data_IF_926678834191
#
_entry.id   IF_926678834191
#
_cell.length_a   1.000
_cell.length_b   1.000
_cell.length_c   1.000
_cell.angle_alpha   90.00
_cell.angle_beta   90.00
_cell.angle_gamma   90.00
#
_symmetry.space_group_name_H-M   'P 1'
#
loop_
_entity.id
_entity.type
_entity.pdbx_description
1 polymer ?
#
# COMPACT_ATOMS: atom_id res chain seq x y z
N UNK A 1 -14.15 -13.37 -2.45
CA UNK A 1 -13.16 -13.41 -3.97
C UNK A 1 -11.84 -13.91 -3.86
N UNK A 2 -11.28 -14.56 -4.26
CA UNK A 2 -9.84 -15.63 -4.47
C UNK A 2 -8.89 -14.82 -5.68
N UNK A 3 -8.02 -13.65 -4.79
CA UNK A 3 -6.35 -13.77 -5.16
C UNK A 3 -5.80 -14.57 -5.37
N UNK A 4 -4.80 -14.95 -6.15
CA UNK A 4 -3.76 -15.98 -5.84
C UNK A 4 -2.92 -15.82 -7.28
N UNK A 5 -1.42 -16.71 -7.14
CA UNK A 5 -0.78 -16.61 -8.40
C UNK A 5 -0.94 -16.74 -9.47
N UNK A 6 -2.05 -16.39 -9.79
CA UNK A 6 -2.70 -16.24 -11.39
C UNK A 6 -3.27 -14.98 -11.46
N UNK A 7 -3.44 -14.13 -10.23
CA UNK A 7 -3.96 -12.69 -10.35
C UNK A 7 -3.18 -11.45 -10.08
N UNK A 8 -3.30 -10.40 -10.68
CA UNK A 8 -3.15 -9.26 -10.64
C UNK A 8 -3.89 -8.40 -10.32
N UNK A 9 -4.03 -7.44 -9.18
CA UNK A 9 -4.53 -6.12 -8.97
C UNK A 9 -4.32 -4.97 -9.46
N UNK A 10 -5.12 -4.17 -10.52
CA UNK A 10 -4.77 -3.32 -11.21
C UNK A 10 -5.56 -2.26 -10.53
N UNK A 11 -5.44 -0.89 -9.83
CA UNK A 11 -5.79 0.03 -9.76
C UNK A 11 -5.61 1.40 -10.83
N UNK A 12 -6.46 1.50 -11.83
CA UNK A 12 -6.60 3.18 -12.64
C UNK A 12 -6.92 3.84 -11.86
N UNK A 13 -5.93 4.91 -12.12
CA UNK A 13 -6.58 6.05 -11.92
C UNK A 13 -6.97 6.51 -13.17
N UNK A 14 -7.96 7.28 -13.15
CA UNK A 14 -8.44 7.86 -14.20
C UNK A 14 -8.34 9.90 -14.24
N UNK A 15 -7.20 10.16 -15.35
CA UNK A 15 -7.14 11.93 -15.33
C UNK A 15 -8.48 12.37 -15.73
N UNK A 16 -9.41 12.17 -15.46
CA UNK A 16 -11.11 12.74 -15.11
C UNK A 16 -10.91 13.41 -13.94
N UNK A 17 -11.71 15.33 -14.07
CA UNK A 17 -11.77 16.03 -12.81
C UNK A 17 -12.64 14.71 -11.83
N UNK A 18 -13.42 13.69 -11.85
CA UNK A 18 -13.91 13.16 -11.48
C UNK A 18 -12.91 11.57 -10.66
N UNK A 19 -12.60 12.11 -9.48
CA UNK A 19 -11.54 10.50 -9.04
C UNK A 19 -11.95 9.24 -8.94
N UNK A 20 -12.40 8.92 -10.00
CA UNK A 20 -12.59 7.46 -9.51
C UNK A 20 -12.02 6.30 -10.19
N UNK A 21 -12.15 5.76 -8.97
CA UNK A 21 -10.79 4.69 -8.59
C UNK A 21 -11.71 3.82 -9.02
N UNK A 22 -11.06 2.83 -10.45
CA UNK A 22 -11.29 1.50 -10.89
C UNK A 22 -10.39 0.71 -10.70
N UNK A 23 -11.09 -0.45 -9.36
CA UNK A 23 -10.03 -1.98 -9.06
C UNK A 23 -10.50 -2.73 -10.38
N UNK A 24 -9.84 -2.93 -11.06
CA UNK A 24 -9.41 -4.11 -11.68
C UNK A 24 -8.66 -5.60 -11.14
N UNK A 25 -9.61 -6.96 -11.50
CA UNK A 25 -8.53 -8.08 -11.38
C UNK A 25 -8.50 -8.51 -12.68
N UNK A 26 -7.27 -8.71 -13.08
CA UNK A 26 -6.75 -9.36 -13.86
C UNK A 26 -6.56 -10.78 -13.68
N UNK A 27 -6.74 -11.97 -14.24
CA UNK A 27 -6.64 -13.58 -14.14
C UNK A 27 -6.00 -13.89 -15.72
N UNK A 28 -4.96 -14.90 -15.29
CA UNK A 28 -4.11 -15.15 -15.88
C UNK A 28 -4.34 -16.68 -16.37
N UNK A 29 -4.26 -17.15 -17.36
CA UNK A 29 -4.64 -18.64 -17.65
C UNK A 29 -3.54 -18.98 -18.53
N UNK A 30 -3.44 -20.06 -19.33
CA UNK A 30 -2.74 -20.50 -20.82
C UNK A 30 -2.49 -19.69 -21.80
N UNK A 31 -1.97 -18.73 -22.29
CA UNK A 31 -2.43 -17.85 -23.13
C UNK A 31 -3.64 -17.16 -23.14
N UNK A 32 -4.11 -17.10 -22.18
CA UNK A 32 -5.37 -16.13 -22.06
C UNK A 32 -5.46 -14.84 -20.78
N UNK A 33 -6.24 -13.85 -20.92
CA UNK A 33 -6.27 -12.87 -19.65
C UNK A 33 -7.43 -12.83 -19.48
N UNK A 34 -8.54 -12.87 -18.51
CA UNK A 34 -9.53 -12.20 -17.92
C UNK A 34 -9.01 -11.12 -17.55
N UNK A 35 -9.84 -9.84 -17.70
CA UNK A 35 -9.79 -8.79 -17.22
C UNK A 35 -11.47 -8.23 -16.35
N UNK A 36 -11.64 -8.08 -15.20
CA UNK A 36 -12.71 -7.69 -14.37
C UNK A 36 -12.82 -6.73 -13.61
N UNK A 37 -13.70 -6.02 -13.76
CA UNK A 37 -13.35 -4.79 -13.01
C UNK A 37 -14.49 -4.96 -11.50
N UNK A 38 -13.90 -5.21 -10.25
CA UNK A 38 -14.29 -5.63 -9.26
C UNK A 38 -14.64 -4.18 -8.31
N UNK A 39 -14.26 -2.70 -8.89
CA UNK A 39 -14.98 -2.15 -8.04
C UNK A 39 -15.23 -1.03 -9.13
N UNK A 40 -16.02 0.09 -8.95
CA UNK A 40 -16.29 1.43 -10.08
C UNK A 40 -16.74 2.64 -8.91
N UNK A 41 -15.92 3.04 -8.33
CA UNK A 41 -16.51 4.30 -7.32
C UNK A 41 -15.41 5.18 -6.90
N UNK A 42 -15.07 6.09 -6.23
CA UNK A 42 -14.82 7.01 -5.36
C UNK A 42 -14.19 6.34 -4.57
N UNK A 43 -12.65 6.85 -4.59
CA UNK A 43 -11.89 6.49 -3.05
C UNK A 43 -12.33 8.03 -2.49
N UNK A 44 -11.91 8.17 -0.92
CA UNK A 44 -12.05 9.27 0.28
C UNK A 44 -11.38 10.54 -0.63
N UNK A 45 -10.33 10.58 -1.41
CA UNK A 45 -9.50 11.90 -1.39
C UNK A 45 -8.02 11.28 -1.87
N UNK A 46 -7.80 9.95 -2.77
CA UNK A 46 -6.60 9.72 -3.87
C UNK A 46 -6.92 10.87 -5.08
N UNK A 47 -5.82 11.42 -4.98
CA UNK A 47 -5.88 12.47 -5.92
C UNK A 47 -5.79 12.14 -7.72
N UNK A 48 -5.13 12.90 -8.67
CA UNK A 48 -5.87 12.04 -10.16
C UNK A 48 -3.88 11.71 -10.71
N UNK A 49 -3.48 11.39 -9.37
CA UNK A 49 -1.57 11.25 -10.02
C UNK A 49 -0.61 10.17 -8.75
N UNK A 50 -0.51 9.25 -9.96
CA UNK A 50 0.61 8.22 -9.96
C UNK A 50 0.42 7.75 -8.62
N UNK A 51 -0.44 6.81 -7.83
CA UNK A 51 -0.15 6.38 -6.54
C UNK A 51 0.95 5.48 -6.81
N UNK A 52 1.32 5.10 -6.23
CA UNK A 52 2.56 3.79 -5.94
C UNK A 52 1.26 3.09 -4.91
N UNK A 53 0.89 2.00 -5.17
CA UNK A 53 0.19 1.07 -4.71
C UNK A 53 0.43 -0.41 -4.53
N UNK A 54 0.52 -1.46 -3.49
CA UNK A 54 0.88 -2.32 -2.71
C UNK A 54 0.32 -3.22 -2.51
N UNK A 55 0.29 -4.62 -2.45
CA UNK A 55 -1.00 -5.02 -2.13
C UNK A 55 -0.38 -5.87 -0.73
N UNK A 56 -1.04 -5.71 0.18
CA UNK A 56 -1.06 -5.99 1.86
C UNK A 56 -1.62 -7.42 2.08
N UNK A 57 -0.90 -8.52 2.80
CA UNK A 57 -1.98 -9.55 3.45
C UNK A 57 -2.35 -9.75 4.36
N UNK A 58 -3.41 -8.82 5.10
CA UNK A 58 -3.70 -8.78 6.32
C UNK A 58 -4.37 -10.24 6.62
N UNK A 59 -4.32 -10.14 8.16
CA UNK A 59 -5.56 -11.32 9.01
C UNK A 59 -6.58 -11.53 8.78
N UNK A 60 -7.59 -10.40 8.12
CA UNK A 60 -8.76 -10.53 7.74
C UNK A 60 -9.06 -10.30 5.92
N UNK A 61 -7.73 -10.63 5.28
CA UNK A 61 -7.56 -10.75 4.02
C UNK A 61 -6.88 -9.60 3.38
N UNK A 62 -6.68 -9.71 1.94
CA UNK A 62 -6.37 -9.03 0.83
C UNK A 62 -6.57 -7.57 1.17
N UNK A 63 -5.49 -6.63 1.37
CA UNK A 63 -5.95 -4.75 1.09
C UNK A 63 -5.17 -4.24 0.76
N UNK A 64 -5.21 -3.97 -1.23
CA UNK A 64 -4.53 -2.81 -1.60
C UNK A 64 -3.92 -1.33 -0.39
N UNK A 65 -3.06 -1.12 -0.53
CA UNK A 65 -2.65 0.08 0.05
C UNK A 65 -2.80 1.00 -1.10
N UNK A 66 -2.78 2.25 -1.10
CA UNK A 66 -2.68 3.15 -1.96
C UNK A 66 -2.24 4.88 -1.37
N UNK A 67 -1.31 5.38 -1.90
CA UNK A 67 -0.93 6.99 -1.33
C UNK A 67 -0.95 7.41 -2.39
N UNK A 68 -1.85 8.90 -2.00
CA UNK A 68 -1.26 10.06 -3.01
C UNK A 68 -1.99 11.24 -2.63
N UNK A 69 -2.15 12.50 -3.24
CA UNK A 69 -3.22 13.48 -3.00
C UNK A 69 -3.35 13.63 -1.67
N UNK A 70 -2.14 13.59 -0.18
CA UNK A 70 -2.09 13.73 0.55
C UNK A 70 -3.06 13.06 1.74
N UNK A 71 -3.40 11.57 0.89
CA UNK A 71 -4.40 10.73 1.46
C UNK A 71 -3.85 9.21 1.46
N UNK A 72 -4.33 8.40 2.56
CA UNK A 72 -3.48 7.38 2.01
C UNK A 72 -4.85 6.38 2.89
N UNK A 73 -5.18 5.47 1.60
CA UNK A 73 -6.22 4.55 1.67
C UNK A 73 -6.02 3.21 1.92
N UNK A 74 -6.57 2.38 2.16
CA UNK A 74 -7.08 0.45 1.81
C UNK A 74 -8.10 0.40 1.20
N UNK A 75 -7.86 -0.44 -0.29
CA UNK A 75 -9.14 -0.82 -0.75
C UNK A 75 -8.98 -2.41 -0.16
N UNK A 76 -10.36 -2.68 0.71
CA UNK A 76 -10.61 -4.25 1.17
C UNK A 76 -11.47 -5.18 -0.46
N UNK A 77 -10.02 -6.21 -0.69
CA UNK A 77 -10.56 -6.80 -1.82
C UNK A 77 -11.59 -7.76 -1.91
N UNK A 78 -12.05 -8.02 -0.88
CA UNK A 78 -13.22 -9.14 -0.81
C UNK A 78 -14.20 -8.27 -0.28
N UNK A 79 -14.47 -7.54 0.64
CA UNK A 79 -15.65 -6.35 0.48
C UNK A 79 -15.89 -5.17 -0.05
N UNK A 80 -15.01 -5.08 -1.57
CA UNK A 80 -14.68 -3.80 -2.58
C UNK A 80 -15.48 -2.50 -1.95
N UNK A 81 -14.42 -2.26 -0.85
CA UNK A 81 -14.73 -0.85 -0.02
C UNK A 81 -13.46 -0.06 0.74
N UNK A 82 -13.30 1.58 0.63
CA UNK A 82 -12.20 1.86 0.96
C UNK A 82 -12.54 2.47 2.25
N UNK A 83 -10.92 2.23 3.04
CA UNK A 83 -10.96 3.03 4.14
C UNK A 83 -9.86 3.71 4.58
N UNK A 84 -9.66 5.09 4.54
CA UNK A 84 -8.45 5.76 5.13
C UNK A 84 -7.58 5.72 6.33
N UNK A 85 -6.05 5.66 5.77
CA UNK A 85 -5.21 4.89 6.88
C UNK A 85 -4.56 6.26 7.21
N UNK A 86 -4.47 6.06 9.10
CA UNK A 86 -3.49 7.52 9.02
C UNK A 86 -2.30 7.26 9.13
N UNK A 87 -1.24 8.54 8.15
CA UNK A 87 0.28 8.22 8.10
C UNK A 87 0.57 9.67 8.05
N UNK A 88 1.63 9.83 9.08
CA UNK A 88 2.75 10.78 9.06
C UNK A 88 2.64 11.56 7.38
N UNK A 89 2.29 13.02 7.45
CA UNK A 89 2.46 13.96 6.38
C UNK A 89 3.64 12.94 5.80
N UNK A 90 4.59 13.83 6.69
CA UNK A 90 6.20 12.72 5.67
C UNK A 90 5.72 11.56 4.78
N UNK A 91 4.80 10.80 4.73
CA UNK A 91 4.86 9.47 3.47
C UNK A 91 3.35 9.97 2.71
N UNK A 92 2.96 10.98 2.87
CA UNK A 92 1.89 11.46 2.23
C UNK A 92 1.98 12.35 1.24
N UNK A 93 3.19 13.65 1.40
CA UNK A 93 3.63 14.19 0.29
C UNK A 93 4.46 13.79 -0.31
N UNK A 94 5.02 12.73 -0.28
CA UNK A 94 6.40 12.16 -0.62
C UNK A 94 5.75 11.88 -2.37
N UNK A 95 6.43 12.30 -3.60
CA UNK A 95 5.88 11.84 -4.49
C UNK A 95 6.89 11.38 -5.38
N UNK A 96 6.76 10.56 -6.85
CA UNK A 96 7.54 9.82 -7.45
C UNK A 96 8.84 8.93 -6.58
N UNK A 97 8.17 8.15 -5.71
CA UNK A 97 8.55 7.31 -5.10
C UNK A 97 8.67 5.67 -5.64
N UNK A 98 9.43 5.09 -5.40
CA UNK A 98 8.91 3.27 -5.51
C UNK A 98 8.84 2.83 -3.74
N UNK A 99 7.85 1.99 -3.86
CA UNK A 99 7.18 1.27 -2.90
C UNK A 99 7.66 -0.06 -2.79
N UNK A 100 8.02 -0.73 -1.68
CA UNK A 100 8.48 -2.46 -1.97
C UNK A 100 7.67 -3.48 -0.76
N UNK A 101 7.34 -4.48 -0.75
CA UNK A 101 6.89 -4.87 0.38
C UNK A 101 7.27 -6.07 1.14
N UNK A 102 8.16 -6.36 2.54
CA UNK A 102 8.67 -7.34 2.81
C UNK A 102 7.62 -7.71 4.26
N UNK A 103 6.89 -8.88 3.98
CA UNK A 103 5.85 -9.65 5.11
C UNK A 103 7.24 -10.40 5.87
N UNK A 104 7.33 -9.88 7.58
CA UNK A 104 8.10 -10.68 8.30
C UNK A 104 7.43 -11.97 8.77
N UNK A 105 6.13 -11.41 9.10
CA UNK A 105 5.30 -12.43 9.00
C UNK A 105 3.42 -12.20 9.05
N UNK A 106 2.58 -12.73 9.19
CA UNK A 106 0.99 -12.60 9.05
C UNK A 106 0.41 -12.02 9.34
N UNK A 107 0.97 -10.46 10.25
CA UNK A 107 0.54 -9.64 11.13
C UNK A 107 1.37 -8.49 11.41
N UNK A 108 2.66 -8.46 10.59
CA UNK A 108 3.59 -7.66 10.52
C UNK A 108 4.09 -7.23 9.56
N UNK A 109 3.53 -6.57 8.62
CA UNK A 109 4.50 -6.53 7.43
C UNK A 109 4.91 -4.85 7.35
N UNK A 110 6.11 -5.00 6.22
CA UNK A 110 7.39 -3.70 6.34
C UNK A 110 6.58 -3.33 4.70
N UNK A 111 6.66 -1.62 4.36
CA UNK A 111 6.43 -1.58 3.61
C UNK A 111 8.14 -0.41 3.26
N UNK A 112 8.84 -0.88 2.24
CA UNK A 112 10.07 -0.09 2.16
C UNK A 112 10.03 1.00 1.09
N UNK A 113 10.11 2.17 1.16
CA UNK A 113 10.05 3.28 0.44
C UNK A 113 11.04 4.02 -0.35
N UNK A 114 11.39 4.28 -1.28
CA UNK A 114 12.61 4.47 -1.89
C UNK A 114 12.92 5.87 -2.61
N UNK A 115 13.57 6.74 -2.24
CA UNK A 115 13.67 7.99 -3.01
C UNK A 115 12.33 8.98 -3.20
N UNK A 116 12.43 9.90 -4.19
CA UNK A 116 10.82 10.43 -4.68
C UNK A 116 11.04 11.81 -4.53
N UNK A 117 10.19 12.44 -4.22
CA UNK A 117 10.41 14.05 -4.26
C UNK A 117 9.37 14.62 -3.47
N UNK A 118 9.57 15.68 -2.67
CA UNK A 118 8.85 16.77 -1.86
C UNK A 118 8.74 17.92 -2.23
N UNK A 119 7.76 18.47 -2.73
CA UNK A 119 8.04 20.13 -3.37
C UNK A 119 9.09 19.86 -4.26
N UNK A 120 9.70 20.95 -4.12
CA UNK A 120 10.47 20.76 -5.61
C UNK A 120 12.01 20.12 -4.99
N UNK A 121 12.43 19.22 -4.21
CA UNK A 121 13.55 18.51 -3.39
C UNK A 121 13.65 17.00 -3.81
N UNK A 122 14.59 17.08 -4.29
CA UNK A 122 14.42 15.18 -4.59
C UNK A 122 14.71 14.22 -3.22
N UNK A 123 14.49 13.23 -3.49
CA UNK A 123 14.55 12.76 -2.30
C UNK A 123 15.14 11.25 -2.76
N UNK A 124 16.85 10.56 -1.71
CA UNK A 124 17.23 9.73 -1.96
C UNK A 124 17.12 8.90 -0.69
N UNK A 125 16.73 8.77 0.22
CA UNK A 125 16.32 8.02 1.37
C UNK A 125 15.93 7.33 1.80
N UNK A 126 15.72 6.32 1.99
CA UNK A 126 15.16 4.89 2.46
C UNK A 126 14.39 5.21 3.27
N UNK A 127 12.91 5.01 3.78
CA UNK A 127 12.29 4.94 4.77
C UNK A 127 11.48 3.70 5.14
N UNK A 128 11.05 3.07 6.28
CA UNK A 128 10.41 1.79 6.57
C UNK A 128 9.22 2.14 7.30
N UNK A 129 8.41 1.24 6.98
CA UNK A 129 6.97 1.64 7.23
C UNK A 129 6.47 0.35 7.61
N UNK A 130 6.26 0.05 9.09
CA UNK A 130 5.39 -0.66 9.77
C UNK A 130 3.89 -0.74 9.77
N UNK A 131 3.73 -1.67 9.16
CA UNK A 131 2.13 -2.05 9.28
C UNK A 131 1.61 -2.59 10.21
N UNK A 132 1.09 -2.36 10.82
CA UNK A 132 0.62 -3.38 12.04
C UNK A 132 -1.27 -3.48 11.78
N UNK A 133 -1.57 -4.66 12.12
CA UNK A 133 -3.42 -4.46 12.25
C UNK A 133 -3.58 -5.01 13.74
N UNK A 134 -4.78 -4.22 13.76
CA UNK A 134 -5.35 -3.91 15.32
C UNK A 134 -6.40 -5.15 15.46
N UNK A 135 -7.03 -5.52 16.46
CA UNK A 135 -7.97 -6.58 16.36
C UNK A 135 -9.11 -6.14 15.47
N UNK A 136 -9.62 -5.05 15.10
CA UNK A 136 -10.53 -4.92 13.89
C UNK A 136 -10.22 -4.60 12.94
N UNK A 137 -8.95 -5.19 12.58
CA UNK A 137 -8.26 -5.25 11.05
C UNK A 137 -8.19 -4.01 10.39
N UNK A 138 -7.93 -2.90 11.55
CA UNK A 138 -7.86 -1.41 11.30
C UNK A 138 -5.96 -1.33 11.03
N UNK A 139 -5.44 -0.18 9.97
CA UNK A 139 -4.40 -0.49 9.84
C UNK A 139 -3.45 0.77 11.04
N UNK A 140 -2.37 0.35 11.55
CA UNK A 140 -1.96 1.59 11.98
C UNK A 140 -0.11 1.38 11.27
N UNK A 141 0.41 2.52 11.37
CA UNK A 141 1.41 2.98 10.51
C UNK A 141 2.61 3.67 11.15
N UNK A 142 3.73 3.16 11.40
CA UNK A 142 4.14 3.74 11.89
C UNK A 142 6.33 3.93 11.10
N UNK A 143 6.42 4.95 11.12
CA UNK A 143 7.54 5.18 10.61
C UNK A 143 8.98 4.94 10.93
N UNK A 144 9.93 4.58 9.87
CA UNK A 144 11.50 4.65 10.53
C UNK A 144 12.61 4.99 9.89
N UNK A 145 13.82 5.66 10.51
CA UNK A 145 14.86 5.19 9.16
C UNK A 145 15.16 4.65 9.23
N UNK A 146 16.80 4.28 8.73
CA UNK A 146 17.28 2.73 8.08
C UNK A 146 17.98 2.71 9.70
N UNK A 147 18.10 3.53 10.68
CA UNK A 147 19.03 3.67 11.30
C UNK A 147 18.07 2.63 12.62
N UNK A 148 16.98 3.55 12.23
CA UNK A 148 16.06 2.88 13.65
C UNK A 148 15.36 1.93 13.23
N UNK A 149 15.03 0.92 12.00
CA UNK A 149 14.75 -0.07 11.78
C UNK A 149 15.64 -1.23 12.14
N UNK A 150 17.25 -1.02 11.68
CA UNK A 150 18.31 -1.82 12.28
C UNK A 150 18.54 -1.62 13.65
N UNK A 151 18.06 -0.79 14.70
CA UNK A 151 18.08 -0.76 16.00
C UNK A 151 16.58 -1.68 16.80
N UNK A 152 16.06 -1.48 16.07
CA UNK A 152 14.74 -2.34 16.11
C UNK A 152 14.77 -3.96 15.63
N UNK A 153 15.50 -4.16 15.04
CA UNK A 153 15.66 -5.50 14.36
C UNK A 153 17.05 -6.54 15.17
N UNK A 154 17.85 -5.33 15.80
CA UNK A 154 18.98 -6.14 16.85
C UNK A 154 18.56 -6.09 17.83
N UNK A 155 17.23 -5.28 18.25
CA UNK A 155 16.55 -5.75 19.95
C UNK A 155 15.86 -6.91 19.61
N UNK A 156 14.69 -7.29 18.03
CA UNK A 156 14.52 -8.38 18.29
C UNK A 156 15.33 -9.78 18.43
N UNK A 157 16.19 -9.91 17.73
CA UNK A 157 17.51 -11.02 17.71
C UNK A 157 17.98 -11.14 19.21
N UNK A 158 18.37 -9.99 20.14
CA UNK A 158 18.35 -10.29 20.96
C UNK A 158 17.55 -10.72 22.20
N UNK A 159 16.45 -10.57 21.81
CA UNK A 159 14.91 -10.88 22.67
C UNK A 159 14.80 -12.77 22.36
N UNK A 160 15.49 -13.09 21.53
CA UNK A 160 15.12 -14.70 20.91
C UNK A 160 15.95 -15.48 21.54
N UNK A 161 17.46 -14.64 22.18
CA UNK A 161 18.30 -15.33 22.39
C UNK A 161 18.51 -15.99 24.10
#
# INVERSE_FOLDING_TARGET
MSVDDTSVILLQDDDSTISKHSVYRLTFTKGSVFCVRIFNGNSHGLSTYSHPSVLLNSPSGLKLWAIGGNECETFDINKTNWKKVGVPESVKNRDLRSLSVWNEDTTNTWIIEFGGQWDEASLSDTRFLNIRYTAGGDISVRTYSLREYQEEMGKRERSVA
#
